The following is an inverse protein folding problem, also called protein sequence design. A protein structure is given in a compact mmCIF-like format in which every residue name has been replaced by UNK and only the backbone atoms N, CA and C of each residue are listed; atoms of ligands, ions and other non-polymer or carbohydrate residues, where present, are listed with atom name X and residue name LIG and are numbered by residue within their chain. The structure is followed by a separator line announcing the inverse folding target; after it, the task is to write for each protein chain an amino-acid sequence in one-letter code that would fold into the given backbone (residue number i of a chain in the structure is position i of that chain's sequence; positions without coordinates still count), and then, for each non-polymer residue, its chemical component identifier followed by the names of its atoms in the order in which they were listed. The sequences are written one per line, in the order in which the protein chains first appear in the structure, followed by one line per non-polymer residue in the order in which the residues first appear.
data_IF_773951651125
#
_entry.id   IF_773951651125
#
_cell.length_a   1.000
_cell.length_b   1.000
_cell.length_c   1.000
_cell.angle_alpha   90.00
_cell.angle_beta   90.00
_cell.angle_gamma   90.00
#
_symmetry.space_group_name_H-M   'P 1'
#
loop_
_entity.id
_entity.type
_entity.pdbx_description
1 polymer ?
#
# COMPACT_ATOMS: atom_id res chain seq x y z
N UNK A 1 8.40 8.04 4.66
CA UNK A 1 7.79 8.01 3.66
C UNK A 1 6.16 6.85 3.84
N UNK A 2 5.36 8.03 3.41
CA UNK A 2 3.39 7.81 3.45
C UNK A 2 3.55 6.71 1.79
N UNK A 3 2.44 5.86 2.04
CA UNK A 3 2.24 5.01 1.67
C UNK A 3 0.54 4.75 1.35
N UNK A 4 -0.25 5.42 0.64
CA UNK A 4 -1.69 5.09 1.12
C UNK A 4 -1.91 3.92 0.22
N UNK A 5 -2.15 3.09 0.42
CA UNK A 5 -2.86 1.88 0.02
C UNK A 5 -4.23 1.89 -0.47
N UNK A 6 -4.74 3.01 -0.60
CA UNK A 6 -6.17 3.33 -1.29
C UNK A 6 -6.20 2.98 -2.89
N UNK A 7 -7.34 2.61 -3.65
CA UNK A 7 -7.42 2.44 -4.75
C UNK A 7 -7.60 3.98 -5.50
N UNK A 8 -7.64 5.38 -4.93
CA UNK A 8 -7.08 6.60 -5.53
C UNK A 8 -5.94 6.86 -5.33
N UNK A 9 -5.04 5.64 -5.05
CA UNK A 9 -3.12 5.19 -5.43
C UNK A 9 -2.74 5.47 -6.58
N UNK A 10 -3.23 6.41 -7.98
CA UNK A 10 -2.65 6.19 -9.21
C UNK A 10 -1.75 5.37 -9.44
N UNK A 11 -0.55 5.78 -8.44
CA UNK A 11 1.32 4.96 -8.66
C UNK A 11 1.44 3.78 -8.28
N UNK A 12 0.35 3.44 -7.05
CA UNK A 12 0.28 1.94 -6.19
C UNK A 12 -0.59 1.08 -7.16
N UNK A 13 -1.90 1.40 -7.75
CA UNK A 13 -2.58 0.63 -8.59
C UNK A 13 -1.95 0.50 -10.08
N UNK A 14 -1.28 0.93 -9.83
CA UNK A 14 -1.13 1.37 -12.01
C UNK A 14 -0.64 0.03 -13.19
N UNK A 15 -1.91 0.36 -14.06
CA UNK A 15 -1.98 -0.91 -14.63
C UNK A 15 -3.24 -1.47 -14.27
N UNK A 16 -3.30 -1.72 -12.97
CA UNK A 16 -4.91 -2.18 -12.38
C UNK A 16 -6.07 -1.68 -13.08
N UNK A 17 -7.45 -2.48 -13.32
CA UNK A 17 -8.46 -2.22 -14.08
C UNK A 17 -9.29 -1.99 -12.54
N UNK A 18 -9.67 -0.32 -12.78
CA UNK A 18 -10.25 0.23 -10.94
C UNK A 18 -11.51 0.98 -11.74
N UNK A 19 -12.63 0.40 -11.96
CA UNK A 19 -14.35 1.00 -12.15
C UNK A 19 -14.79 1.67 -10.75
N UNK A 20 -15.61 2.83 -11.57
CA UNK A 20 -16.41 3.00 -10.26
C UNK A 20 -17.97 1.93 -10.20
N UNK A 21 -18.34 1.79 -9.26
CA UNK A 21 -19.48 0.99 -9.33
C UNK A 21 -20.14 1.26 -7.68
N UNK A 22 -21.87 2.11 -7.77
CA UNK A 22 -22.47 2.42 -7.18
C UNK A 22 -21.43 3.50 -6.17
N UNK A 23 -21.23 4.30 -6.91
CA UNK A 23 -20.13 5.48 -6.29
C UNK A 23 -19.05 5.11 -5.30
N UNK A 24 -17.97 4.07 -5.28
CA UNK A 24 -17.56 3.51 -4.90
C UNK A 24 -16.30 3.09 -6.16
N UNK A 25 -14.85 3.28 -5.81
CA UNK A 25 -14.32 2.56 -6.42
C UNK A 25 -13.36 0.87 -6.47
N UNK A 26 -13.47 0.53 -7.46
CA UNK A 26 -13.84 -1.16 -7.59
C UNK A 26 -12.91 -2.00 -8.07
N UNK A 27 -11.84 -2.36 -7.84
CA UNK A 27 -10.59 -3.36 -8.60
C UNK A 27 -11.37 -4.00 -9.05
N UNK A 28 -11.32 -4.28 -10.39
CA UNK A 28 -11.76 -5.24 -11.15
C UNK A 28 -10.98 -6.04 -11.57
N UNK A 29 -9.60 -5.87 -11.53
CA UNK A 29 -8.80 -7.07 -12.02
C UNK A 29 -8.51 -7.73 -10.90
N UNK A 30 -8.01 -9.06 -11.43
CA UNK A 30 -7.69 -10.82 -10.53
C UNK A 30 -7.23 -10.32 -9.50
N UNK A 31 -7.37 -11.08 -7.75
CA UNK A 31 -6.89 -10.16 -6.89
C UNK A 31 -4.95 -11.11 -7.65
N UNK A 32 -4.80 -12.39 -7.74
CA UNK A 32 -3.73 -12.73 -8.17
C UNK A 32 -2.73 -12.04 -9.19
N UNK A 33 -3.48 -11.70 -10.35
CA UNK A 33 -2.75 -10.57 -10.99
C UNK A 33 -2.41 -8.87 -10.34
N UNK A 34 -3.74 -8.34 -9.81
CA UNK A 34 -3.58 -7.44 -8.98
C UNK A 34 -2.17 -7.22 -8.12
N UNK A 35 -2.02 -8.38 -7.40
CA UNK A 35 -1.22 -8.52 -5.94
C UNK A 35 0.48 -8.36 -6.70
N UNK A 36 0.60 -8.98 -8.34
CA UNK A 36 2.00 -8.86 -8.52
C UNK A 36 2.23 -7.63 -9.09
N UNK A 37 0.72 -6.59 -9.90
CA UNK A 37 1.47 -5.23 -10.16
C UNK A 37 1.30 -4.67 -8.91
N UNK A 38 0.63 -4.09 -7.80
CA UNK A 38 0.80 -3.89 -6.76
C UNK A 38 1.93 -3.99 -5.83
N UNK A 39 2.27 -5.36 -6.19
CA UNK A 39 3.77 -5.18 -5.11
C UNK A 39 5.18 -4.84 -6.03
N UNK A 40 5.02 -4.90 -7.43
CA UNK A 40 6.06 -4.67 -8.08
C UNK A 40 6.07 -2.97 -8.04
N UNK A 41 4.86 -2.12 -8.42
CA UNK A 41 5.10 -0.47 -8.06
C UNK A 41 4.89 -0.34 -6.51
N UNK A 42 4.87 -1.05 -5.50
CA UNK A 42 5.13 -0.80 -4.34
C UNK A 42 6.75 -0.76 -3.97
N UNK A 43 7.17 -1.66 -4.96
CA UNK A 43 8.88 -2.08 -4.70
C UNK A 43 9.61 -0.56 -5.63
N UNK A 44 8.97 -0.37 -6.64
CA UNK A 44 9.22 0.89 -7.37
C UNK A 44 9.24 2.11 -6.62
N UNK A 45 8.11 2.25 -5.75
CA UNK A 45 8.19 3.55 -4.78
C UNK A 45 9.14 3.02 -3.48
N UNK A 46 9.49 2.51 -2.87
CA UNK A 46 10.58 2.20 -2.19
C UNK A 46 11.19 2.34 -2.54
N UNK A 47 11.87 1.81 -3.71
CA UNK A 47 13.37 2.23 -4.23
C UNK A 47 13.69 3.66 -4.33
N UNK A 48 12.44 4.24 -4.53
CA UNK A 48 13.01 5.86 -4.59
C UNK A 48 13.05 6.51 -3.09
N UNK A 49 12.73 6.08 -2.57
CA UNK A 49 13.03 6.61 -1.02
C UNK A 49 14.88 6.45 -0.34
N UNK A 50 15.05 8.17 -0.03
CA UNK A 50 16.31 7.92 0.24
C UNK A 50 16.27 7.92 1.94
N UNK A 51 15.24 8.06 2.64
CA UNK A 51 14.90 8.42 3.94
C UNK A 51 14.28 6.88 4.24
N UNK A 52 14.92 6.12 4.96
CA UNK A 52 14.84 4.94 5.51
C UNK A 52 14.60 4.46 6.79
N UNK A 53 14.02 5.59 7.69
CA UNK A 53 13.55 5.59 9.19
C UNK A 53 12.57 4.91 9.20
N UNK A 54 11.12 5.34 8.65
CA UNK A 54 10.03 5.20 9.31
C UNK A 54 8.95 5.31 7.56
N UNK A 55 8.21 4.48 7.50
CA UNK A 55 7.12 4.17 6.23
C UNK A 55 5.56 4.27 7.37
N UNK A 56 4.54 5.30 6.79
CA UNK A 56 3.43 4.76 7.26
C UNK A 56 2.94 4.39 5.92
N UNK A 57 1.70 3.45 6.68
CA UNK A 57 0.37 2.61 5.86
C UNK A 57 -0.66 3.18 6.11
N UNK A 58 -1.38 3.85 5.04
CA UNK A 58 -2.75 4.27 5.79
C UNK A 58 -3.50 3.99 4.35
N UNK A 59 -5.02 4.26 4.65
CA UNK A 59 -5.73 4.51 3.47
C UNK A 59 -6.92 3.01 3.62
N UNK A 60 -8.07 3.28 2.94
CA UNK A 60 -8.88 2.55 2.76
C UNK A 60 -8.70 1.34 1.71
N UNK A 61 -8.69 -0.14 2.03
CA UNK A 61 -7.88 -1.07 1.17
C UNK A 61 -8.62 -2.52 1.80
N UNK A 62 -8.55 -3.44 0.68
CA UNK A 62 -8.80 -5.00 1.01
C UNK A 62 -6.79 -5.54 1.95
N UNK A 63 -7.48 -6.55 2.63
CA UNK A 63 -6.69 -6.78 3.77
C UNK A 63 -5.91 -7.76 3.05
N UNK A 64 -5.73 -8.01 1.94
CA UNK A 64 -4.80 -8.65 0.85
C UNK A 64 -3.25 -8.04 0.51
N UNK A 65 -4.38 -6.59 -0.09
CA UNK A 65 -3.13 -5.91 -0.59
C UNK A 65 -2.25 -5.32 0.44
N UNK A 66 -2.99 -4.71 1.46
CA UNK A 66 -2.03 -4.51 3.15
C UNK A 66 -0.85 -5.74 2.70
N UNK A 67 -1.10 -6.79 2.71
CA UNK A 67 -0.40 -7.90 3.23
C UNK A 67 1.24 -8.04 2.05
N UNK A 68 0.77 -8.01 0.76
CA UNK A 68 1.41 -7.71 0.02
C UNK A 68 2.30 -6.15 0.27
N UNK A 69 1.84 -5.13 0.87
CA UNK A 69 2.74 -4.24 1.09
C UNK A 69 3.27 -4.10 2.22
N UNK A 70 2.89 -4.36 2.87
CA UNK A 70 3.47 -4.84 4.32
C UNK A 70 4.82 -5.60 4.04
N UNK A 71 4.72 -6.86 3.38
CA UNK A 71 6.21 -7.76 3.30
C UNK A 71 6.88 -7.20 2.76
N UNK A 72 6.86 -5.74 1.15
CA UNK A 72 7.45 -5.34 0.40
C UNK A 72 8.35 -3.96 1.37
N UNK A 73 7.44 -3.63 2.60
CA UNK A 73 8.49 -2.62 3.43
C UNK A 73 8.97 -3.04 4.18
N UNK A 74 8.41 -4.29 5.12
CA UNK A 74 9.01 -4.63 6.71
C UNK A 74 10.18 -4.53 6.83
N UNK A 75 11.16 -5.15 6.07
CA UNK A 75 12.75 -5.26 6.10
C UNK A 75 13.15 -4.27 5.36
N UNK A 76 12.69 -2.99 4.61
CA UNK A 76 13.25 -1.64 4.10
C UNK A 76 13.15 -0.38 4.97
N UNK A 77 13.06 -0.60 5.99
CA UNK A 77 12.05 0.91 7.00
C UNK A 77 12.43 0.00 8.27
N UNK A 78 13.26 1.25 9.19
CA UNK A 78 13.64 0.56 10.71
C UNK A 78 11.52 0.61 11.49
N UNK A 79 11.25 1.47 11.02
CA UNK A 79 10.10 1.21 11.78
C UNK A 79 8.60 1.59 10.36
N UNK A 80 7.70 0.30 10.69
CA UNK A 80 6.84 0.53 9.97
C UNK A 80 5.29 0.78 10.58
N UNK A 81 4.19 1.18 10.24
CA UNK A 81 3.62 2.33 11.43
C UNK A 81 1.87 2.31 10.05
N UNK A 82 0.99 1.86 10.68
CA UNK A 82 0.16 1.73 10.18
C UNK A 82 -0.88 3.08 10.46
N UNK A 83 -1.88 3.55 9.53
CA UNK A 83 -2.77 4.78 9.99
C UNK A 83 -4.16 4.42 9.45
N UNK A 84 -5.05 4.26 10.64
CA UNK A 84 -6.58 4.09 10.16
C UNK A 84 -7.40 5.23 9.57
N UNK A 85 -6.73 6.42 10.06
CA UNK A 85 -7.19 7.56 10.23
C UNK A 85 -7.92 8.05 11.31
N UNK A 86 -8.31 7.05 12.35
CA UNK A 86 -9.03 7.25 13.40
C UNK A 86 -8.76 7.12 14.76
N UNK A 87 -7.51 6.38 15.25
CA UNK A 87 -6.66 6.10 16.35
C UNK A 87 -5.53 7.27 15.90
N UNK A 88 -4.87 7.10 15.05
CA UNK A 88 -3.77 7.42 14.97
C UNK A 88 -2.56 6.41 14.18
N UNK A 89 -1.42 6.81 14.29
CA UNK A 89 -0.34 5.72 13.48
C UNK A 89 0.23 5.11 14.63
N UNK A 90 -0.61 3.71 14.57
CA UNK A 90 0.33 2.06 15.39
C UNK A 90 1.69 1.75 15.01
N UNK A 91 2.51 1.49 15.57
CA UNK A 91 3.72 0.81 15.03
C UNK A 91 2.98 -0.39 15.15
N UNK A 92 3.59 -1.12 13.94
CA UNK A 92 3.33 -2.62 13.60
C UNK A 92 4.52 -3.40 13.21
N UNK A 93 5.60 -3.14 13.31
CA UNK A 93 6.88 -3.65 12.80
C UNK A 93 8.18 -2.64 13.14
N UNK A 94 9.33 -3.11 13.93
CA UNK A 94 10.44 -2.46 14.24
C UNK A 94 11.64 -3.57 14.04
N UNK A 95 12.96 -2.84 13.53
CA UNK A 95 14.11 -4.08 13.15
C UNK A 95 15.02 -2.78 14.02
#
# INVERSE_FOLDING_TARGET
MIIDLSLSNAALYEGCAIKEVGGRLTLTTPVEEAGNIIGRNAAKMVVSATDRAEVVLTGPMAVWAYLVIFHIVVHKFNCVYYDDGRSGKVLIAQH
#
